data_IF_799305075115
#
_entry.id   IF_799305075115
#
_cell.length_a   1.000
_cell.length_b   1.000
_cell.length_c   1.000
_cell.angle_alpha   90.00
_cell.angle_beta   90.00
_cell.angle_gamma   90.00
#
_symmetry.space_group_name_H-M   'P 1'
#
loop_
_entity.id
_entity.type
_entity.pdbx_description
1 polymer ?
#
# COMPACT_ATOMS: atom_id res chain seq x y z
N UNK A 1 -35.13 -9.37 5.68
CA UNK A 1 -33.48 -9.55 5.91
C UNK A 1 -32.95 -9.60 4.73
N UNK A 2 -32.35 -7.96 4.37
CA UNK A 2 -31.83 -7.74 3.16
C UNK A 2 -30.47 -8.21 2.82
N UNK A 3 -30.15 -8.60 1.31
CA UNK A 3 -29.16 -8.90 1.00
C UNK A 3 -28.35 -7.95 0.75
N UNK A 4 -28.08 -6.63 1.21
CA UNK A 4 -27.19 -5.62 1.10
C UNK A 4 -26.15 -6.15 2.44
N UNK A 5 -26.56 -6.60 3.08
CA UNK A 5 -25.72 -7.02 4.13
C UNK A 5 -24.82 -8.10 4.10
N UNK A 6 -25.31 -9.15 2.76
CA UNK A 6 -24.14 -10.31 2.76
C UNK A 6 -22.92 -9.88 1.69
N UNK A 7 -23.09 -8.22 1.01
CA UNK A 7 -21.94 -8.25 0.08
C UNK A 7 -20.79 -7.30 0.96
N UNK A 8 -21.25 -6.82 1.71
CA UNK A 8 -19.75 -6.47 2.44
C UNK A 8 -18.91 -7.55 2.90
N UNK A 9 -19.29 -8.68 3.01
CA UNK A 9 -18.50 -10.21 3.46
C UNK A 9 -17.21 -10.42 3.17
N UNK A 10 -16.97 -10.07 1.86
CA UNK A 10 -15.62 -10.07 0.81
C UNK A 10 -15.05 -9.38 0.63
N UNK A 11 -15.23 -8.18 0.42
CA UNK A 11 -14.13 -6.74 0.85
C UNK A 11 -12.90 -6.97 1.56
N UNK A 12 -11.63 -7.69 1.25
CA UNK A 12 -10.65 -7.61 1.24
C UNK A 12 -10.23 -6.02 1.29
N UNK A 13 -9.91 -5.16 2.17
CA UNK A 13 -9.48 -3.68 2.22
C UNK A 13 -8.01 -4.07 2.58
N UNK A 14 -7.07 -3.53 1.54
CA UNK A 14 -5.52 -3.60 1.97
C UNK A 14 -5.62 -1.65 2.08
N UNK A 15 -5.19 -1.61 3.50
CA UNK A 15 -4.68 -0.09 3.02
C UNK A 15 -3.51 0.37 3.05
N UNK A 16 -2.62 1.20 2.59
CA UNK A 16 -1.50 1.75 2.67
C UNK A 16 -1.41 3.61 3.32
N UNK A 17 -0.38 3.76 4.40
CA UNK A 17 -0.54 4.97 4.98
C UNK A 17 0.68 5.33 5.01
N UNK A 18 0.48 6.79 4.78
CA UNK A 18 2.06 8.06 4.82
C UNK A 18 2.25 8.19 3.08
N UNK A 19 1.93 7.74 2.47
CA UNK A 19 2.04 8.56 1.10
C UNK A 19 1.20 7.69 0.05
N UNK A 20 0.40 7.95 -0.37
CA UNK A 20 -0.51 7.71 -1.63
C UNK A 20 -1.62 5.99 -0.89
N UNK A 21 -2.63 6.39 -0.43
CA UNK A 21 -3.24 4.86 -0.18
C UNK A 21 -3.18 4.20 -1.36
N UNK A 22 -2.76 2.95 -1.41
CA UNK A 22 -3.56 2.14 -2.17
C UNK A 22 -3.85 0.98 -2.12
N UNK A 23 -5.44 1.30 -1.70
CA UNK A 23 -6.13 0.32 -1.35
C UNK A 23 -6.68 -0.88 -2.65
N UNK A 24 -5.89 -1.77 -2.62
CA UNK A 24 -5.72 -3.04 -3.30
C UNK A 24 -6.95 -3.76 -3.04
N UNK A 25 -7.42 -4.22 -4.74
CA UNK A 25 -8.88 -4.44 -4.48
C UNK A 25 -8.36 -6.05 -4.64
N UNK A 26 -9.09 -7.35 -4.77
CA UNK A 26 -8.90 -8.38 -5.26
C UNK A 26 -8.78 -8.24 -7.20
N UNK A 27 -7.71 -9.00 -7.72
CA UNK A 27 -7.71 -8.27 -9.17
C UNK A 27 -9.15 -8.89 -10.12
N UNK A 28 -9.69 -9.47 -9.17
CA UNK A 28 -11.24 -10.19 -10.12
C UNK A 28 -12.85 -9.68 -9.95
N UNK A 29 -13.13 -8.77 -8.83
CA UNK A 29 -13.42 -7.59 -8.89
C UNK A 29 -13.96 -6.66 -9.67
N UNK A 30 -15.12 -6.06 -9.95
CA UNK A 30 -15.78 -4.94 -11.35
C UNK A 30 -15.85 -3.57 -10.27
N UNK A 31 -16.50 -2.49 -10.89
CA UNK A 31 -15.59 -1.10 -11.06
C UNK A 31 -15.91 -0.10 -10.60
N UNK A 32 -15.20 0.84 -10.02
CA UNK A 32 -15.64 2.46 -9.65
C UNK A 32 -16.00 3.00 -8.75
N UNK A 33 -17.27 2.40 -8.10
CA UNK A 33 -17.76 3.34 -7.00
C UNK A 33 -17.40 3.35 -5.85
N UNK A 34 -16.44 2.48 -4.58
CA UNK A 34 -15.91 2.76 -3.73
C UNK A 34 -14.55 3.56 -3.93
N UNK A 35 -14.22 3.92 -4.51
CA UNK A 35 -12.62 4.46 -4.54
C UNK A 35 -12.60 6.18 -4.12
N UNK A 36 -13.62 6.63 -4.73
CA UNK A 36 -13.31 8.23 -4.62
C UNK A 36 -13.25 8.51 -2.81
N UNK A 37 -14.25 7.60 -2.03
CA UNK A 37 -14.49 7.95 -0.64
C UNK A 37 -13.39 7.62 0.11
N UNK A 38 -12.11 6.58 0.08
CA UNK A 38 -11.35 5.54 0.72
C UNK A 38 -10.15 7.20 0.18
N UNK A 39 -9.72 7.53 -0.97
CA UNK A 39 -8.76 8.15 -0.63
C UNK A 39 -8.35 9.39 -0.23
N UNK A 40 -9.34 9.46 0.96
CA UNK A 40 -9.43 10.55 2.22
C UNK A 40 -8.91 10.21 3.51
N UNK A 41 -9.10 8.63 3.25
CA UNK A 41 -8.85 8.31 5.05
C UNK A 41 -7.24 8.44 5.17
N UNK A 42 -6.93 9.39 5.69
CA UNK A 42 -5.86 9.68 6.53
C UNK A 42 -5.60 9.34 8.11
N UNK A 43 -5.00 8.09 8.16
CA UNK A 43 -4.82 7.39 9.45
C UNK A 43 -5.11 6.10 9.90
N UNK A 44 -5.08 5.53 11.08
CA UNK A 44 -6.05 4.56 11.49
C UNK A 44 -7.32 4.99 11.73
N UNK A 45 -7.97 5.98 12.28
CA UNK A 45 -8.88 6.08 12.76
C UNK A 45 -10.50 6.03 11.53
N UNK A 46 -9.35 7.04 10.33
CA UNK A 46 -10.56 6.89 9.42
C UNK A 46 -10.73 5.60 8.58
N UNK A 47 -9.57 4.91 8.50
CA UNK A 47 -10.03 3.25 7.94
C UNK A 47 -11.16 2.49 9.21
N UNK A 48 -10.70 2.45 10.29
CA UNK A 48 -11.49 2.31 11.45
C UNK A 48 -13.42 2.69 11.03
N UNK A 49 -13.46 3.71 11.01
CA UNK A 49 -14.56 4.20 10.61
C UNK A 49 -15.40 3.69 9.00
N UNK A 50 -14.23 4.00 8.23
CA UNK A 50 -14.75 3.31 6.56
C UNK A 50 -14.83 1.68 6.56
N UNK A 51 -14.39 1.10 8.27
CA UNK A 51 -14.66 -0.34 8.12
C UNK A 51 -15.60 -0.25 8.94
N UNK A 52 -16.64 0.32 9.09
CA UNK A 52 -17.68 0.00 10.40
C UNK A 52 -17.09 -0.37 11.79
N UNK A 53 -15.91 -0.33 12.18
CA UNK A 53 -15.29 -0.19 13.63
C UNK A 53 -14.37 -1.67 13.47
N UNK A 54 -13.97 -2.41 12.17
CA UNK A 54 -13.63 -3.60 12.45
C UNK A 54 -12.25 -3.50 12.40
N UNK A 55 -11.83 -2.53 11.61
CA UNK A 55 -10.12 -2.42 10.80
C UNK A 55 -10.23 -3.05 9.67
N UNK A 56 -9.00 -3.16 8.73
CA UNK A 56 -8.63 -3.75 8.13
C UNK A 56 -8.21 -5.34 7.73
N UNK A 57 -8.61 -5.96 6.64
CA UNK A 57 -7.95 -7.67 6.93
C UNK A 57 -6.48 -7.44 6.75
N UNK A 58 -5.93 -6.90 5.54
CA UNK A 58 -4.64 -7.15 5.65
C UNK A 58 -4.33 -4.87 5.66
N UNK A 59 -3.12 -4.76 5.82
CA UNK A 59 -2.45 -3.13 5.69
C UNK A 59 -1.00 -3.41 4.89
N UNK A 60 -0.65 -2.49 3.95
CA UNK A 60 0.52 -2.75 3.35
C UNK A 60 1.63 -1.53 4.57
N UNK A 61 2.71 -1.70 4.68
CA UNK A 61 3.43 0.13 5.44
C UNK A 61 4.45 -0.15 4.48
N UNK A 62 4.45 1.14 3.29
CA UNK A 62 5.25 1.09 2.22
C UNK A 62 5.81 2.57 2.93
N UNK A 63 5.91 2.82 4.07
CA UNK A 63 6.74 3.66 4.42
C UNK A 63 8.13 3.71 5.10
N UNK A 64 7.51 2.84 5.95
CA UNK A 64 8.97 2.33 7.11
C UNK A 64 9.28 3.43 8.34
N UNK A 65 8.27 3.85 8.79
CA UNK A 65 8.63 5.01 9.96
C UNK A 65 7.66 4.31 11.10
N UNK A 66 8.03 5.05 12.46
CA UNK A 66 7.95 4.31 13.60
C UNK A 66 6.03 5.12 13.63
N UNK A 67 5.57 6.17 13.06
CA UNK A 67 3.82 6.57 12.77
C UNK A 67 3.54 5.58 11.91
N UNK A 68 4.05 5.37 10.93
CA UNK A 68 3.12 4.73 9.81
C UNK A 68 3.01 3.22 9.98
N UNK A 69 4.29 2.24 10.92
CA UNK A 69 4.09 1.25 11.45
C UNK A 69 2.59 1.20 12.76
N UNK A 70 2.92 2.39 13.39
CA UNK A 70 2.25 2.15 14.69
C UNK A 70 0.52 2.63 14.09
N UNK A 71 0.72 3.80 13.05
CA UNK A 71 -1.15 3.58 12.41
C UNK A 71 -1.26 1.75 11.89
N UNK A 72 -0.32 1.32 10.81
CA UNK A 72 -0.76 0.29 10.47
C UNK A 72 -0.89 -1.00 11.34
N UNK A 73 -0.28 -1.14 11.88
CA UNK A 73 -1.19 -2.11 13.96
C UNK A 73 -2.56 -1.09 14.16
N UNK A 74 -2.63 -0.12 14.20
CA UNK A 74 -3.80 0.47 14.57
C UNK A 74 -5.29 0.24 13.51
N UNK A 75 -4.97 0.17 12.60
CA UNK A 75 -5.55 -0.07 11.42
C UNK A 75 -5.82 -1.26 10.81
N UNK A 76 -5.14 -2.57 11.19
CA UNK A 76 -5.73 -3.76 11.03
C UNK A 76 -6.45 -4.63 12.28
N UNK A 77 -7.61 -4.66 11.40
CA UNK A 77 -8.29 -5.82 12.90
C UNK A 77 -7.20 -6.95 13.47
N UNK A 78 -8.22 -7.09 14.63
CA UNK A 78 -7.79 -8.71 15.34
C UNK A 78 -7.43 -9.63 14.33
N UNK A 79 -6.43 -10.94 14.57
CA UNK A 79 -6.16 -11.72 13.34
C UNK A 79 -5.51 -11.22 11.68
N UNK A 80 -5.68 -10.18 11.87
CA UNK A 80 -4.83 -9.77 10.47
C UNK A 80 -3.93 -9.27 10.05
N UNK A 81 -3.11 -8.79 8.87
CA UNK A 81 -2.19 -8.64 8.76
C UNK A 81 -1.15 -7.94 8.52
N UNK A 82 -0.52 -7.51 8.96
CA UNK A 82 0.61 -6.27 8.38
C UNK A 82 1.75 -6.79 7.61
N UNK A 83 1.98 -6.05 6.43
CA UNK A 83 2.76 -6.19 5.52
C UNK A 83 3.89 -5.10 5.47
N UNK A 84 5.00 -5.12 6.08
CA UNK A 84 5.81 -4.06 6.21
C UNK A 84 6.70 -4.29 5.08
N UNK A 85 7.12 -2.98 3.68
CA UNK A 85 7.67 -2.98 2.59
C UNK A 85 8.61 -2.20 2.14
N UNK A 86 8.39 -0.93 3.46
CA UNK A 86 9.33 0.35 3.80
C UNK A 86 10.49 0.10 4.35
N UNK A 87 11.09 0.49 4.57
CA UNK A 87 12.31 0.22 5.15
C UNK A 87 12.74 1.55 6.25
N UNK A 88 12.98 1.05 7.16
CA UNK A 88 13.44 1.66 8.45
C UNK A 88 14.75 1.39 8.41
N UNK A 89 14.86 2.60 9.10
CA UNK A 89 16.38 3.36 9.38
C UNK A 89 17.34 3.17 10.98
N UNK A 90 16.40 2.86 11.88
CA UNK A 90 16.19 2.10 12.93
C UNK A 90 16.60 0.40 13.21
N UNK A 91 17.73 0.66 14.71
CA UNK A 91 18.52 -1.13 14.60
C UNK A 91 18.43 -1.14 16.54
N UNK A 92 17.55 -1.32 17.34
CA UNK A 92 16.30 -2.99 16.66
C UNK A 92 15.55 -1.54 15.77
N UNK A 93 15.10 -2.68 15.20
CA UNK A 93 13.52 -2.36 14.39
C UNK A 93 12.27 -2.03 15.69
N UNK A 94 11.60 -0.40 15.67
CA UNK A 94 10.43 -0.76 16.66
C UNK A 94 9.20 -1.05 17.04
N UNK A 95 9.29 -2.47 16.26
CA UNK A 95 7.66 -2.86 16.21
C UNK A 95 7.10 -3.23 17.32
N UNK A 96 5.66 -2.85 16.97
CA UNK A 96 4.63 -2.60 18.57
C UNK A 96 4.32 -4.39 18.47
N UNK A 97 5.56 -5.23 19.15
CA UNK A 97 5.36 -6.25 19.43
C UNK A 97 4.24 -7.14 20.29
N UNK A 98 3.92 -6.22 21.12
CA UNK A 98 2.88 -6.49 22.07
C UNK A 98 1.11 -6.14 21.86
N UNK A 99 1.26 -5.25 21.32
CA UNK A 99 0.12 -4.99 20.48
C UNK A 99 -0.38 -6.15 19.80
N UNK A 100 1.07 -6.61 18.60
CA UNK A 100 0.80 -7.33 17.87
C UNK A 100 0.29 -8.73 18.59
N UNK A 101 1.01 -9.31 19.57
CA UNK A 101 0.89 -10.38 20.18
C UNK A 101 -1.08 -10.34 20.63
N UNK A 102 -1.30 -9.72 21.29
CA UNK A 102 -2.90 -9.50 22.08
C UNK A 102 -3.48 -9.26 21.04
N UNK A 103 -3.27 -8.91 19.85
CA UNK A 103 -4.48 -8.69 18.58
C UNK A 103 -4.06 -9.74 17.66
N UNK A 104 -3.52 -10.86 17.83
CA UNK A 104 -3.10 -12.09 16.54
C UNK A 104 -2.88 -11.68 15.55
N UNK A 105 -2.05 -10.55 15.70
CA UNK A 105 -1.76 -9.83 14.05
C UNK A 105 -0.69 -10.32 13.95
N UNK A 106 -0.90 -10.75 12.01
CA UNK A 106 0.70 -11.51 11.32
C UNK A 106 1.69 -10.21 10.98
N UNK A 107 2.41 -9.64 11.58
CA UNK A 107 4.01 -9.23 11.01
C UNK A 107 4.15 -10.11 9.64
N UNK A 108 4.42 -9.65 8.52
CA UNK A 108 5.62 -9.63 7.51
C UNK A 108 6.19 -8.97 7.05
N UNK A 109 7.38 -9.34 7.02
CA UNK A 109 8.99 -8.66 6.18
C UNK A 109 9.07 -9.09 5.25
N UNK A 110 9.18 -8.07 4.08
CA UNK A 110 9.59 -8.43 2.96
C UNK A 110 10.72 -7.43 2.20
N UNK A 111 11.60 -7.65 1.68
CA UNK A 111 12.25 -7.03 0.47
C UNK A 111 11.51 -7.37 -0.69
N UNK A 112 11.44 -6.63 -1.96
CA UNK A 112 11.01 -7.38 -2.73
C UNK A 112 11.56 -8.25 -3.80
N UNK A 113 11.18 -9.84 -3.67
CA UNK A 113 11.92 -10.63 -4.47
C UNK A 113 11.65 -10.70 -5.95
N UNK A 114 11.91 -9.90 -6.81
CA UNK A 114 11.87 -9.14 -7.89
C UNK A 114 11.82 -10.62 -8.87
N UNK A 115 12.78 -11.30 -8.84
CA UNK A 115 13.09 -12.37 -9.58
C UNK A 115 11.90 -13.60 -9.63
N UNK A 116 11.36 -13.85 -8.17
CA UNK A 116 10.55 -14.66 -7.81
C UNK A 116 9.19 -14.21 -8.41
N UNK A 117 8.70 -13.07 -8.57
CA UNK A 117 7.32 -12.46 -8.74
C UNK A 117 7.33 -12.23 -10.04
N UNK A 118 8.50 -11.91 -10.79
CA UNK A 118 8.59 -11.98 -12.11
C UNK A 118 7.68 -12.67 -13.48
N UNK A 119 7.73 -14.52 -12.61
CA UNK A 119 7.21 -15.66 -13.69
C UNK A 119 5.36 -15.02 -13.51
N UNK A 120 5.15 -14.50 -12.38
CA UNK A 120 3.42 -14.29 -12.16
C UNK A 120 3.04 -12.56 -13.14
N UNK A 121 3.95 -11.88 -12.97
CA UNK A 121 4.27 -9.93 -13.04
C UNK A 121 3.86 -10.10 -14.07
N UNK A 122 4.84 -10.34 -15.09
CA UNK A 122 5.02 -10.34 -16.52
C UNK A 122 4.08 -10.73 -17.49
N UNK A 123 3.03 -12.05 -17.38
CA UNK A 123 1.86 -12.18 -17.92
C UNK A 123 1.21 -11.23 -17.48
N UNK A 124 0.86 -10.87 -16.00
CA UNK A 124 -0.94 -9.58 -15.78
C UNK A 124 -0.17 -8.41 -16.90
N UNK A 125 1.13 -7.90 -16.62
CA UNK A 125 1.64 -6.83 -17.23
C UNK A 125 1.12 -6.86 -18.73
N UNK A 126 1.28 -8.36 -19.80
CA UNK A 126 1.08 -8.72 -21.31
C UNK A 126 0.05 -8.46 -21.61
N UNK A 127 -0.86 -8.85 -20.66
CA UNK A 127 -2.37 -9.36 -20.73
C UNK A 127 -3.29 -8.50 -20.28
N UNK A 128 -3.26 -7.24 -19.65
CA UNK A 128 -3.52 -6.10 -19.14
C UNK A 128 -4.61 -6.00 -17.96
N UNK A 129 -4.40 -7.37 -17.21
CA UNK A 129 -5.35 -7.22 -15.86
C UNK A 129 -4.07 -6.21 -14.97
N UNK A 130 -2.70 -6.04 -15.01
CA UNK A 130 -1.88 -5.32 -14.46
C UNK A 130 -1.35 -4.20 -14.86
N UNK A 131 -2.83 -2.86 -15.29
CA UNK A 131 -2.48 -1.52 -15.94
C UNK A 131 -1.04 -0.65 -15.06
N UNK A 132 -0.33 -0.26 -15.59
CA UNK A 132 0.69 -0.01 -14.87
C UNK A 132 1.27 1.96 -15.99
N UNK A 133 0.18 2.18 -16.95
CA UNK A 133 0.36 2.84 -17.41
C UNK A 133 0.04 4.62 -16.49
N UNK A 134 1.39 5.37 -17.08
CA UNK A 134 1.37 6.43 -16.37
C UNK A 134 2.22 6.79 -14.51
N UNK A 135 2.65 5.34 -14.09
CA UNK A 135 3.71 5.49 -13.47
C UNK A 135 4.80 6.07 -13.92
N UNK A 136 5.21 6.35 -14.63
CA UNK A 136 6.55 7.20 -15.53
C UNK A 136 5.66 8.90 -15.34
N UNK A 137 6.07 9.76 -14.71
CA UNK A 137 5.11 10.94 -14.55
C UNK A 137 6.17 12.03 -15.24
N UNK A 138 7.55 11.57 -14.99
CA UNK A 138 8.76 12.42 -16.36
C UNK A 138 9.62 11.55 -16.94
N UNK A 139 10.04 11.96 -17.96
CA UNK A 139 10.97 11.39 -18.53
C UNK A 139 12.01 12.74 -19.29
N UNK A 140 13.38 12.25 -19.07
CA UNK A 140 14.56 13.01 -19.71
C UNK A 140 15.56 12.01 -20.18
N UNK A 141 16.68 12.64 -20.70
CA UNK A 141 17.61 11.92 -21.15
C UNK A 141 18.65 11.93 -20.18
N UNK A 142 19.68 10.96 -20.24
CA UNK A 142 20.50 10.36 -18.89
C UNK A 142 21.66 11.30 -19.08
N UNK A 143 21.80 12.18 -19.72
CA UNK A 143 22.70 13.44 -19.29
C UNK A 143 22.19 13.90 -18.34
N UNK A 144 20.66 14.47 -17.77
CA UNK A 144 19.60 15.15 -16.99
C UNK A 144 19.96 14.20 -15.71
N UNK A 145 20.19 13.63 -15.28
CA UNK A 145 20.19 12.29 -14.35
C UNK A 145 20.13 13.04 -13.05
N UNK A 146 21.04 14.62 -12.86
CA UNK A 146 21.34 14.98 -11.74
C UNK A 146 19.87 15.78 -11.46
N UNK A 147 19.44 16.23 -12.47
CA UNK A 147 18.29 17.20 -12.34
C UNK A 147 16.73 16.03 -12.13
N UNK A 148 17.00 15.06 -12.66
CA UNK A 148 15.97 13.71 -12.22
C UNK A 148 15.98 12.92 -10.68
N UNK A 149 17.33 13.28 -10.17
CA UNK A 149 17.60 12.62 -8.62
C UNK A 149 16.85 14.16 -8.07
N UNK A 150 16.93 15.64 -8.65
CA UNK A 150 16.46 16.74 -7.82
C UNK A 150 15.18 16.60 -7.83
N UNK A 151 14.75 15.85 -8.55
CA UNK A 151 12.99 16.55 -8.65
C UNK A 151 12.67 14.91 -8.12
N UNK A 152 13.43 13.41 -8.12
CA UNK A 152 12.68 12.96 -7.42
C UNK A 152 13.31 12.90 -5.20
N UNK A 153 13.96 14.17 -5.14
CA UNK A 153 14.87 14.14 -3.89
C UNK A 153 14.10 15.23 -3.60
N UNK A 154 12.93 15.96 -3.86
CA UNK A 154 12.45 17.47 -3.66
C UNK A 154 10.89 16.82 -2.93
N UNK A 155 10.49 15.41 -3.41
CA UNK A 155 9.33 14.94 -2.16
C UNK A 155 8.27 15.68 -2.52
N UNK A 156 8.17 16.38 -4.17
CA UNK A 156 6.79 17.38 -4.00
C UNK A 156 5.41 17.00 -4.05
N UNK A 157 5.35 15.63 -4.28
CA UNK A 157 4.44 14.81 -4.63
C UNK A 157 3.74 14.93 -6.37
N UNK A 158 4.28 15.87 -7.18
CA UNK A 158 4.09 15.98 -8.31
C UNK A 158 4.15 14.90 -9.92
N UNK A 159 5.48 14.16 -8.85
CA UNK A 159 6.70 12.88 -9.74
C UNK A 159 5.77 12.03 -8.84
N UNK A 160 5.81 10.62 -9.87
CA UNK A 160 5.77 9.04 -8.74
C UNK A 160 6.99 8.88 -9.68
N UNK A 161 7.92 8.63 -10.27
CA UNK A 161 8.53 7.97 -11.35
C UNK A 161 9.52 9.08 -12.46
N UNK A 162 10.45 9.10 -12.01
CA UNK A 162 10.98 9.58 -13.14
C UNK A 162 12.18 8.58 -14.06
N UNK A 163 11.95 8.50 -15.83
CA UNK A 163 12.63 7.76 -16.47
C UNK A 163 13.23 8.34 -16.85
N UNK A 164 14.71 7.79 -16.77
CA UNK A 164 16.13 7.92 -17.97
C UNK A 164 16.26 7.53 -19.04
N UNK A 165 16.21 8.26 -20.17
CA UNK A 165 16.19 7.38 -21.45
C UNK A 165 17.69 8.02 -22.22
N UNK A 166 18.52 6.06 -22.17
CA UNK A 166 20.08 6.52 -22.85
C UNK A 166 20.37 7.26 -23.70
#
# INVERSE_FOLDING_TARGET
MNETSAEVSAAKLIAMINAAAVIMRPVWARPRETLSSLAACRGAGAIISATGGHGADSVIDAVGTDTSMTDAINAVRPGGTVSVVGLHDLQPLPLPALPCLLRSITPRMTTAPVQRTWPELIPLLASGPLDVDGIFTARMPLDEAVKGYAIAGSRSGEQVKVLLTP
#
